data_IF_535877582447
#
_entry.id   IF_535877582447
#
_cell.length_a   1.000
_cell.length_b   1.000
_cell.length_c   1.000
_cell.angle_alpha   90.00
_cell.angle_beta   90.00
_cell.angle_gamma   90.00
#
_symmetry.space_group_name_H-M   'P 1'
#
loop_
_entity.id
_entity.type
_entity.pdbx_description
1 polymer ?
#
# COMPACT_ATOMS: atom_id res chain seq x y z
N UNK A 1 -13.86 29.20 -14.17
CA UNK A 1 -14.16 27.92 -14.78
C UNK A 1 -15.35 27.33 -14.24
N UNK A 2 -16.50 26.69 -14.44
CA UNK A 2 -17.62 26.64 -14.62
C UNK A 2 -18.29 25.17 -14.18
N UNK A 3 -16.69 24.37 -13.97
CA UNK A 3 -17.05 22.70 -13.91
C UNK A 3 -16.05 21.85 -13.18
N UNK A 4 -16.19 20.68 -12.18
CA UNK A 4 -14.92 20.22 -12.13
C UNK A 4 -15.18 18.51 -11.41
N UNK A 5 -14.08 17.83 -11.49
CA UNK A 5 -13.75 16.59 -11.46
C UNK A 5 -13.76 16.29 -9.88
N UNK A 6 -14.56 15.61 -9.20
CA UNK A 6 -14.68 15.32 -8.20
C UNK A 6 -15.83 14.27 -7.84
N UNK A 7 -15.19 13.44 -6.48
CA UNK A 7 -16.20 12.25 -5.99
C UNK A 7 -17.56 13.10 -5.97
N UNK A 8 -18.81 12.27 -6.57
CA UNK A 8 -20.12 12.43 -5.96
C UNK A 8 -20.16 13.41 -4.42
N UNK A 9 -19.62 12.71 -3.40
CA UNK A 9 -19.68 12.95 -2.21
C UNK A 9 -19.51 14.68 -1.53
N UNK A 10 -18.48 15.09 -2.85
CA UNK A 10 -17.88 16.38 -2.86
C UNK A 10 -19.46 17.06 -2.83
N UNK A 11 -20.47 16.96 -3.99
CA UNK A 11 -21.61 17.66 -4.38
C UNK A 11 -22.15 18.32 -3.03
N UNK A 12 -22.96 17.67 -1.90
CA UNK A 12 -23.33 17.89 -0.90
C UNK A 12 -22.79 19.10 -0.04
N UNK A 13 -20.94 18.93 -0.11
CA UNK A 13 -20.00 19.73 0.78
C UNK A 13 -19.78 21.03 0.04
N UNK A 14 -20.37 21.12 -1.43
CA UNK A 14 -19.87 22.48 -1.96
C UNK A 14 -21.42 23.08 -2.21
N UNK A 15 -22.42 22.72 -2.38
CA UNK A 15 -23.57 22.96 -3.15
C UNK A 15 -24.24 22.85 -4.09
N UNK A 16 -23.24 21.66 -4.79
CA UNK A 16 -22.91 21.40 -6.40
C UNK A 16 -23.84 20.23 -6.94
N UNK A 17 -24.12 20.08 -8.22
CA UNK A 17 -25.06 19.44 -8.82
C UNK A 17 -24.29 18.74 -9.79
N UNK A 18 -24.47 16.98 -9.52
CA UNK A 18 -23.81 16.19 -10.46
C UNK A 18 -23.95 16.65 -11.94
N UNK A 19 -23.31 17.30 -13.04
CA UNK A 19 -23.60 16.91 -14.22
C UNK A 19 -23.84 15.62 -15.06
N UNK A 20 -23.26 15.16 -14.77
CA UNK A 20 -22.78 13.49 -15.25
C UNK A 20 -22.01 12.88 -14.55
N UNK A 21 -22.46 11.36 -13.99
CA UNK A 21 -21.72 10.45 -13.26
C UNK A 21 -20.94 8.90 -13.81
N UNK A 22 -20.61 8.50 -13.14
CA UNK A 22 -19.73 7.21 -13.53
C UNK A 22 -18.85 7.39 -14.86
N UNK A 23 -18.00 8.66 -15.43
CA UNK A 23 -17.16 9.47 -15.96
C UNK A 23 -15.96 8.47 -15.99
N UNK A 24 -15.25 7.49 -15.13
CA UNK A 24 -14.75 7.24 -14.76
C UNK A 24 -13.53 5.79 -16.24
N UNK A 25 -12.54 5.69 -16.66
CA UNK A 25 -12.15 5.41 -18.04
C UNK A 25 -11.87 4.29 -17.70
N UNK A 26 -11.62 3.86 -16.38
CA UNK A 26 -11.73 2.66 -15.66
C UNK A 26 -12.55 1.98 -14.84
N UNK A 27 -13.12 0.88 -15.67
CA UNK A 27 -14.65 0.34 -14.25
C UNK A 27 -14.45 -0.50 -13.37
N UNK A 28 -12.58 -0.97 -13.26
CA UNK A 28 -11.89 -1.35 -12.12
C UNK A 28 -11.28 -0.53 -11.71
N UNK A 29 -11.01 0.68 -11.53
CA UNK A 29 -10.65 1.77 -10.63
C UNK A 29 -10.60 1.29 -9.34
N UNK A 30 -10.20 1.02 -8.46
CA UNK A 30 -10.16 0.51 -6.77
C UNK A 30 -8.90 1.36 -6.05
N UNK A 31 -9.13 2.11 -5.12
CA UNK A 31 -8.30 2.40 -4.04
C UNK A 31 -7.97 1.50 -2.82
N UNK A 32 -7.00 1.02 -2.48
CA UNK A 32 -7.14 0.18 -1.08
C UNK A 32 -6.54 1.50 -0.19
N UNK A 33 -7.35 1.27 1.05
CA UNK A 33 -7.11 1.93 2.52
C UNK A 33 -6.65 0.99 3.08
N UNK A 34 -6.21 1.61 4.50
CA UNK A 34 -5.38 0.95 5.55
C UNK A 34 -5.85 1.45 6.82
N UNK A 35 -6.28 1.07 7.74
CA UNK A 35 -6.57 2.02 8.76
C UNK A 35 -5.54 1.79 9.92
N UNK A 36 -4.94 2.75 10.84
CA UNK A 36 -3.66 2.79 11.32
C UNK A 36 -3.76 3.35 12.62
N UNK A 37 -3.37 2.43 13.38
CA UNK A 37 -3.65 2.50 15.42
C UNK A 37 -2.25 2.51 15.42
N UNK A 38 -2.03 3.38 17.35
CA UNK A 38 -0.72 2.65 17.77
C UNK A 38 -0.64 1.59 18.15
N UNK A 39 0.54 0.82 17.96
CA UNK A 39 0.90 -0.86 18.80
C UNK A 39 0.06 -1.13 19.87
N UNK A 40 -1.01 -2.52 19.51
CA UNK A 40 -1.61 -2.75 20.19
C UNK A 40 -1.67 -4.55 19.64
N UNK A 41 -1.74 -5.21 20.62
CA UNK A 41 -2.38 -6.81 20.32
C UNK A 41 -2.57 -7.12 19.39
N UNK A 42 -2.25 -8.30 17.92
CA UNK A 42 -2.88 -8.64 16.70
C UNK A 42 -4.23 -9.43 17.76
N UNK A 43 -5.25 -9.19 16.01
CA UNK A 43 -6.48 -9.96 16.86
C UNK A 43 -6.02 -11.37 16.41
N UNK A 44 -6.92 -11.84 17.18
CA UNK A 44 -6.86 -13.39 16.70
C UNK A 44 -6.86 -13.87 15.02
N UNK A 45 -5.92 -14.83 14.08
CA UNK A 45 -6.00 -15.35 13.20
C UNK A 45 -7.27 -15.91 12.70
N UNK A 46 -7.56 -15.39 11.42
CA UNK A 46 -9.10 -15.58 10.80
C UNK A 46 -8.73 -16.43 9.60
N UNK A 47 -7.38 -16.59 9.44
CA UNK A 47 -7.17 -17.60 8.19
C UNK A 47 -6.65 -17.06 6.59
N UNK A 48 -7.20 -15.84 6.95
CA UNK A 48 -7.06 -15.05 5.36
C UNK A 48 -6.41 -13.49 5.84
N UNK A 49 -5.61 -13.60 6.72
CA UNK A 49 -4.98 -12.22 7.33
C UNK A 49 -3.83 -12.10 6.52
N UNK A 50 -3.01 -10.40 6.37
CA UNK A 50 -2.64 -9.95 5.62
C UNK A 50 -1.54 -8.98 6.92
N UNK A 51 -0.39 -9.06 6.65
CA UNK A 51 1.09 -8.69 7.64
C UNK A 51 1.89 -8.11 6.92
N UNK A 52 1.38 -6.89 7.48
CA UNK A 52 2.60 -5.05 6.86
C UNK A 52 3.74 -5.14 7.41
N UNK A 53 4.77 -5.59 6.73
CA UNK A 53 6.01 -4.93 7.25
C UNK A 53 6.96 -4.09 6.57
N UNK A 54 8.07 -3.22 7.00
CA UNK A 54 8.76 -2.58 6.49
C UNK A 54 10.47 -3.30 7.14
N UNK A 55 10.97 -3.63 6.26
CA UNK A 55 12.09 -3.62 6.33
C UNK A 55 13.61 -3.06 6.16
N UNK A 56 14.59 -3.33 6.19
CA UNK A 56 15.43 -2.11 6.08
C UNK A 56 17.18 -3.66 6.38
N UNK A 57 17.34 -3.16 5.00
CA UNK A 57 18.62 -4.64 4.77
C UNK A 57 19.51 -3.97 5.77
N UNK A 58 20.71 -4.81 6.41
CA UNK A 58 21.35 -4.43 7.39
C UNK A 58 22.93 -4.64 6.48
N UNK A 59 22.81 -4.96 5.41
CA UNK A 59 24.13 -4.81 4.36
C UNK A 59 23.37 -4.48 3.05
N UNK A 60 23.90 -3.83 2.08
CA UNK A 60 23.76 -3.35 0.69
C UNK A 60 24.19 -3.88 -0.19
N UNK A 61 24.32 -4.92 -0.66
CA UNK A 61 25.00 -6.00 -1.91
C UNK A 61 24.33 -6.85 -2.61
N UNK A 62 24.77 -6.64 -3.81
CA UNK A 62 23.86 -7.61 -4.75
C UNK A 62 23.56 -8.89 -4.21
N UNK A 63 22.27 -9.59 -4.44
CA UNK A 63 20.99 -10.35 -3.76
C UNK A 63 20.66 -10.19 -2.22
N UNK A 64 21.25 -9.31 -1.89
CA UNK A 64 20.70 -8.80 -0.40
C UNK A 64 18.64 -9.12 -0.37
N UNK A 65 18.21 -8.67 -1.22
CA UNK A 65 16.56 -8.99 -1.56
C UNK A 65 16.16 -9.94 -1.72
N UNK A 66 17.21 -10.79 -2.55
CA UNK A 66 16.56 -12.45 -2.80
C UNK A 66 16.63 -13.05 -1.56
N UNK A 67 18.04 -12.90 -0.23
CA UNK A 67 18.09 -13.31 0.69
C UNK A 67 16.33 -13.38 1.64
N UNK A 68 16.37 -12.26 1.56
CA UNK A 68 15.13 -11.66 2.49
C UNK A 68 13.98 -12.45 1.62
N UNK A 69 13.62 -12.38 0.68
CA UNK A 69 12.47 -12.99 0.00
C UNK A 69 12.42 -14.53 0.28
N UNK A 70 13.75 -15.18 0.47
CA UNK A 70 13.95 -16.56 0.50
C UNK A 70 13.19 -16.99 1.71
N UNK A 71 13.90 -15.68 2.79
CA UNK A 71 12.82 -16.08 4.44
C UNK A 71 12.02 -16.44 4.52
N UNK A 72 10.70 -16.01 3.19
CA UNK A 72 9.47 -15.88 3.22
C UNK A 72 9.11 -17.21 2.14
N UNK A 73 9.67 -17.87 1.29
CA UNK A 73 9.62 -17.86 0.15
C UNK A 73 9.83 -20.17 1.00
N UNK A 74 10.52 -20.38 2.30
CA UNK A 74 10.98 -21.57 2.41
C UNK A 74 10.16 -21.96 3.39
N UNK A 75 9.46 -21.12 3.81
CA UNK A 75 8.13 -21.14 4.84
C UNK A 75 6.97 -21.21 4.17
N UNK A 76 6.59 -21.29 3.16
CA UNK A 76 5.32 -21.05 2.17
C UNK A 76 4.58 -20.09 2.34
N UNK A 77 5.11 -18.43 2.96
CA UNK A 77 4.58 -17.34 2.85
C UNK A 77 4.79 -16.86 1.64
N UNK A 78 2.88 -16.55 0.97
CA UNK A 78 3.00 -15.89 -0.19
C UNK A 78 2.95 -14.09 0.19
N UNK A 79 3.40 -13.50 -0.65
CA UNK A 79 3.69 -11.97 -0.80
C UNK A 79 2.54 -11.14 -1.56
N UNK A 80 1.80 -10.52 -1.65
CA UNK A 80 0.92 -9.52 -2.11
C UNK A 80 1.95 -8.13 -2.83
N UNK A 81 2.76 -7.52 -2.09
CA UNK A 81 3.15 -6.53 -1.91
C UNK A 81 4.95 -6.43 -1.89
N UNK A 82 5.49 -5.83 -2.77
CA UNK A 82 6.79 -5.82 -2.36
C UNK A 82 7.20 -4.41 -2.85
N UNK A 83 7.87 -3.41 -2.35
CA UNK A 83 8.01 -1.93 -2.99
C UNK A 83 9.18 -1.49 -2.43
N UNK A 84 10.49 -1.46 -2.94
CA UNK A 84 11.69 -0.11 -2.63
C UNK A 84 11.25 0.98 -2.57
N UNK A 85 11.52 1.40 -1.32
CA UNK A 85 11.38 2.68 -0.59
C UNK A 85 13.07 3.16 -0.47
N UNK A 86 13.21 4.64 -0.57
CA UNK A 86 14.51 4.96 -0.48
C UNK A 86 14.40 5.52 1.03
N UNK A 87 15.41 5.26 1.97
CA UNK A 87 15.31 5.58 3.50
C UNK A 87 15.41 7.41 3.37
N UNK A 88 15.81 7.51 2.37
CA UNK A 88 16.57 9.25 2.73
C UNK A 88 18.05 9.69 3.26
N UNK A 89 18.64 8.10 3.84
CA UNK A 89 20.12 8.48 4.67
C UNK A 89 20.83 8.52 3.00
N UNK A 90 20.49 8.20 1.93
CA UNK A 90 21.92 8.53 0.63
C UNK A 90 21.45 7.12 -0.47
N UNK A 91 22.19 7.41 -1.28
CA UNK A 91 22.11 6.58 -2.19
C UNK A 91 22.21 5.27 -2.18
N UNK A 92 21.32 4.17 -2.20
CA UNK A 92 21.65 2.91 -2.02
C UNK A 92 20.79 2.59 -1.07
N UNK A 93 20.68 3.30 0.31
CA UNK A 93 19.81 2.80 1.22
C UNK A 93 18.41 2.73 0.81
N UNK A 94 17.44 1.67 1.15
CA UNK A 94 15.94 1.02 0.65
C UNK A 94 15.96 0.33 1.36
N UNK A 95 14.86 0.67 2.58
CA UNK A 95 13.54 -0.32 3.13
C UNK A 95 12.76 -0.72 2.32
N UNK A 96 12.37 -1.67 2.54
CA UNK A 96 11.09 -2.56 1.48
C UNK A 96 10.26 -2.74 2.25
N UNK A 97 8.78 -2.15 2.01
CA UNK A 97 7.34 -2.20 2.37
C UNK A 97 6.77 -3.65 2.13
N UNK A 98 6.45 -4.57 2.71
CA UNK A 98 5.90 -6.06 2.26
C UNK A 98 4.65 -6.49 2.68
N UNK A 99 3.88 -6.61 2.01
CA UNK A 99 2.75 -7.22 2.54
C UNK A 99 2.79 -9.08 2.55
#
# INVERSE_FOLDING_TARGET
YDAAFAGEFAAATYGLEPLVTEIHDAENAQTRFVLVGRPARPSAPTGADKTSVVIWLGDDHPGALLELLQEFAVRGVNLMLIQSRPTGEGIGNYCFAVD
#
